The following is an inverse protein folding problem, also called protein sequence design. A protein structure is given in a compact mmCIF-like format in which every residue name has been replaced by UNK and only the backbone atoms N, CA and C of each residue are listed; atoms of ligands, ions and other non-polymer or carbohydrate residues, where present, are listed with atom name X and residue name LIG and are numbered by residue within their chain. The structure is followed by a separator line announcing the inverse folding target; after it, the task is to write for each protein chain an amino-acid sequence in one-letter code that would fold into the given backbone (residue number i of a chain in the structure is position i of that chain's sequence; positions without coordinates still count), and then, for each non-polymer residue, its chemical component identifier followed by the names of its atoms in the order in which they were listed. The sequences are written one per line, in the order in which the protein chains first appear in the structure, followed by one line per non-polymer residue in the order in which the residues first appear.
data_IF_827634520359
#
_entry.id   IF_827634520359
#
_cell.length_a   1.000
_cell.length_b   1.000
_cell.length_c   1.000
_cell.angle_alpha   90.00
_cell.angle_beta   90.00
_cell.angle_gamma   90.00
#
_symmetry.space_group_name_H-M   'P 1'
#
loop_
_entity.id
_entity.type
_entity.pdbx_description
1 polymer ?
#
# COMPACT_ATOMS: atom_id res chain seq x y z
N UNK A 1 7.16 -9.12 -11.87
CA UNK A 1 7.60 -9.66 -10.64
C UNK A 1 6.33 -8.81 -9.91
N UNK A 2 5.82 -9.82 -9.13
CA UNK A 2 4.85 -9.04 -8.21
C UNK A 2 5.53 -8.18 -6.89
N UNK A 3 5.63 -6.75 -7.24
CA UNK A 3 6.34 -6.05 -5.99
C UNK A 3 5.02 -6.18 -5.32
N UNK A 4 5.37 -5.90 -3.61
CA UNK A 4 3.77 -6.17 -2.78
C UNK A 4 5.01 -5.32 -2.26
N UNK A 5 4.23 -4.16 -1.41
CA UNK A 5 4.31 -3.00 -0.21
C UNK A 5 3.65 -3.61 0.82
N UNK A 6 3.99 -3.62 2.24
CA UNK A 6 3.69 -3.67 2.93
C UNK A 6 3.62 -2.05 4.20
N UNK A 7 2.39 -2.06 4.52
CA UNK A 7 2.68 -0.57 5.28
C UNK A 7 1.50 -0.75 6.45
N UNK A 8 2.51 -0.78 7.77
CA UNK A 8 1.55 -0.68 9.22
C UNK A 8 1.15 0.76 9.42
N UNK A 9 0.12 1.23 9.88
CA UNK A 9 -0.35 2.17 10.22
C UNK A 9 -0.46 2.00 11.93
N UNK A 10 -0.73 3.82 12.46
CA UNK A 10 -0.86 3.57 14.42
C UNK A 10 -1.24 2.70 14.71
N UNK A 11 -2.42 2.23 14.24
CA UNK A 11 -3.41 0.99 14.84
C UNK A 11 -3.10 -0.14 14.79
N UNK A 12 -1.81 -0.05 14.12
CA UNK A 12 -0.90 -1.55 14.02
C UNK A 12 -1.54 -2.43 12.33
N UNK A 13 -2.30 -2.11 11.75
CA UNK A 13 -3.74 -2.27 10.72
C UNK A 13 -2.01 -2.90 9.43
N UNK A 14 -1.90 -3.91 8.94
CA UNK A 14 -1.13 -4.24 7.74
C UNK A 14 -1.90 -4.38 6.61
N UNK A 15 -1.70 -2.77 5.79
CA UNK A 15 -2.02 -3.02 4.10
C UNK A 15 -1.00 -3.70 3.32
N UNK A 16 -1.51 -4.77 2.31
CA UNK A 16 -0.84 -4.79 1.09
C UNK A 16 -1.45 -4.30 0.26
N UNK A 17 0.09 -3.84 -0.93
CA UNK A 17 -0.35 -2.91 -2.20
C UNK A 17 0.29 -3.88 -3.26
N UNK A 18 -0.01 -4.07 -3.92
CA UNK A 18 0.46 -4.97 -5.64
C UNK A 18 0.89 -3.72 -6.39
N UNK A 19 2.28 -3.85 -7.04
CA UNK A 19 2.55 -3.14 -8.18
C UNK A 19 1.66 -4.09 -9.33
N UNK A 20 1.14 -3.71 -10.41
CA UNK A 20 0.51 -4.17 -11.43
C UNK A 20 1.62 -3.87 -12.38
N UNK A 21 1.23 -4.67 -13.58
CA UNK A 21 2.15 -4.66 -14.92
C UNK A 21 2.30 -3.66 -15.39
N UNK A 22 1.26 -2.44 -15.07
CA UNK A 22 0.81 -1.01 -15.69
C UNK A 22 1.73 -0.32 -15.37
N UNK A 23 2.05 -0.50 -13.75
CA UNK A 23 2.99 0.43 -12.71
C UNK A 23 2.30 0.65 -11.88
N UNK A 24 0.59 0.48 -11.94
CA UNK A 24 0.12 1.34 -10.76
C UNK A 24 -0.22 0.48 -9.62
N UNK A 25 -0.31 0.61 -8.64
CA UNK A 25 -0.67 0.19 -7.13
C UNK A 25 -2.33 -0.19 -6.92
N UNK A 26 -1.95 -1.48 -6.71
CA UNK A 26 -3.62 -1.85 -5.99
C UNK A 26 -3.46 -2.60 -4.78
N UNK A 27 -4.56 -2.21 -3.93
CA UNK A 27 -5.02 -2.68 -2.44
C UNK A 27 -6.23 -3.11 -1.85
N UNK A 28 -6.62 -4.37 -1.55
CA UNK A 28 -8.09 -4.60 -1.20
C UNK A 28 -8.00 -4.01 0.25
N UNK A 29 -9.16 -3.39 0.55
CA UNK A 29 -9.05 -3.35 2.16
C UNK A 29 -10.09 -4.23 2.98
N UNK A 30 -9.79 -4.39 4.00
CA UNK A 30 -10.65 -5.17 4.90
C UNK A 30 -11.88 -5.85 4.87
N UNK A 31 -12.62 -4.78 4.33
CA UNK A 31 -13.88 -5.19 4.10
C UNK A 31 -13.84 -6.18 2.19
N UNK A 32 -12.64 -6.59 2.06
CA UNK A 32 -12.57 -7.15 0.92
C UNK A 32 -13.96 -6.69 -0.27
N UNK A 33 -14.03 -5.84 -0.29
CA UNK A 33 -15.06 -5.55 -1.56
C UNK A 33 -14.13 -4.18 -1.98
N UNK A 34 -14.14 -3.27 -0.79
CA UNK A 34 -12.69 -2.24 -1.68
C UNK A 34 -12.04 -2.38 -2.12
N UNK A 35 -11.69 -1.86 -3.41
CA UNK A 35 -10.16 -1.93 -3.99
C UNK A 35 -10.15 -0.35 -4.48
N UNK A 36 -8.41 0.19 -3.87
CA UNK A 36 -8.09 1.19 -4.69
C UNK A 36 -7.26 0.72 -5.44
N UNK A 37 -6.76 1.63 -6.67
CA UNK A 37 -6.27 1.85 -6.99
C UNK A 37 -5.45 2.74 -7.81
N UNK A 38 -4.24 3.70 -7.55
CA UNK A 38 -3.64 4.46 -7.55
C UNK A 38 -2.15 4.78 -8.87
N UNK A 39 -1.55 6.05 -9.16
CA UNK A 39 -0.69 5.78 -9.75
C UNK A 39 0.69 5.90 -8.97
N UNK A 40 0.82 5.99 -7.51
CA UNK A 40 1.78 6.40 -6.81
C UNK A 40 1.52 5.39 -5.47
N UNK A 41 2.47 5.58 -4.52
CA UNK A 41 2.90 4.64 -3.39
C UNK A 41 1.99 6.40 -2.36
N UNK A 42 2.13 7.58 -2.78
CA UNK A 42 1.67 8.90 -2.42
C UNK A 42 0.31 9.15 -2.39
N UNK A 43 -0.15 8.82 -3.50
CA UNK A 43 -1.58 8.95 -3.64
C UNK A 43 -2.31 8.00 -2.71
N UNK A 44 -1.58 6.93 -3.00
CA UNK A 44 -2.53 5.63 -2.15
C UNK A 44 -2.68 6.07 -0.21
N UNK A 45 -1.29 6.62 0.51
CA UNK A 45 -1.59 7.03 1.86
C UNK A 45 -2.74 8.16 1.36
N UNK A 46 -2.30 9.40 0.51
CA UNK A 46 -3.37 10.44 1.04
C UNK A 46 -4.61 10.03 0.27
N UNK A 47 -5.01 9.10 -0.22
CA UNK A 47 -6.78 8.66 -0.17
C UNK A 47 -6.89 7.76 0.78
N UNK A 48 -6.46 7.22 1.94
CA UNK A 48 -6.72 6.49 2.87
C UNK A 48 -6.28 6.91 4.50
N UNK A 49 -5.80 8.48 4.45
CA UNK A 49 -5.48 8.67 5.58
C UNK A 49 -5.19 10.41 5.60
N UNK A 50 -5.34 10.12 4.39
CA UNK A 50 -5.31 12.17 4.08
C UNK A 50 -4.03 12.72 3.99
N UNK A 51 -3.81 13.94 3.69
CA UNK A 51 -2.61 14.65 3.66
C UNK A 51 -1.96 14.69 4.69
N UNK A 52 -2.62 15.56 5.59
CA UNK A 52 -2.09 15.61 6.87
C UNK A 52 -2.02 14.67 7.88
N UNK A 53 -1.96 13.35 8.02
CA UNK A 53 -1.73 12.01 8.40
C UNK A 53 -0.05 11.60 7.74
N UNK A 54 0.22 12.33 6.86
CA UNK A 54 1.55 11.54 5.64
C UNK A 54 2.38 11.92 6.56
N UNK A 55 3.47 10.83 7.22
CA UNK A 55 4.23 11.32 7.95
C UNK A 55 4.21 10.78 9.52
N UNK A 56 3.07 10.66 9.69
CA UNK A 56 2.42 9.99 11.42
C UNK A 56 2.30 7.87 11.26
N UNK A 57 2.77 7.89 10.14
CA UNK A 57 3.07 6.32 9.73
C UNK A 57 4.44 5.59 11.13
N UNK A 58 4.34 5.03 11.51
CA UNK A 58 5.10 4.25 12.77
C UNK A 58 5.51 2.61 11.36
N UNK A 59 6.44 3.30 10.39
CA UNK A 59 7.37 2.45 9.63
C UNK A 59 6.67 1.66 8.59
N UNK A 60 6.67 2.56 7.56
CA UNK A 60 6.46 1.54 6.20
C UNK A 60 7.55 0.50 6.05
N UNK A 61 7.59 -0.61 6.38
CA UNK A 61 8.51 -1.81 5.85
C UNK A 61 8.17 -1.74 4.17
N UNK A 62 8.98 -0.96 2.97
CA UNK A 62 9.08 -1.92 1.63
C UNK A 62 9.47 -3.26 1.94
N UNK A 63 8.57 -4.13 1.92
CA UNK A 63 9.25 -5.95 1.68
C UNK A 63 8.58 -5.82 0.29
N UNK A 64 9.70 -5.85 -0.74
CA UNK A 64 9.76 -6.13 -2.14
C UNK A 64 9.93 -7.93 -2.09
N UNK A 65 8.78 -8.06 -2.12
CA UNK A 65 8.79 -10.39 -2.47
C UNK A 65 9.04 -9.88 -3.52
N UNK A 66 10.22 -9.85 -4.50
CA UNK A 66 10.70 -10.80 -5.98
C UNK A 66 10.00 -12.65 -5.54
N UNK A 67 9.57 -13.02 -6.39
CA UNK A 67 9.76 -14.67 -6.82
C UNK A 67 10.65 -14.47 -7.47
N UNK A 68 11.84 -14.57 -6.44
CA UNK A 68 13.12 -15.11 -7.26
C UNK A 68 12.92 -16.76 -7.46
N UNK A 69 13.49 -16.97 -8.65
CA UNK A 69 13.63 -17.79 -9.26
C UNK A 69 13.97 -19.06 -7.94
#
# INVERSE_FOLDING_TARGET
MKTVVFITDWNHATRRLFKETDGMFRCTLPDRTTQIRVATFYEFLTTLFGQGQIGAFLNYEVKIKGNGQ
#
